data_IF_437058028661
#
_entry.id   IF_437058028661
#
_cell.length_a   1.000
_cell.length_b   1.000
_cell.length_c   1.000
_cell.angle_alpha   90.00
_cell.angle_beta   90.00
_cell.angle_gamma   90.00
#
_symmetry.space_group_name_H-M   'P 1'
#
loop_
_entity.id
_entity.type
_entity.pdbx_description
1 polymer ?
#
# COMPACT_ATOMS: atom_id res chain seq x y z
N UNK A 1 22.36 -10.10 8.13
CA UNK A 1 21.84 -9.17 8.81
C UNK A 1 20.26 -9.30 8.76
N UNK A 2 19.04 -9.37 9.08
CA UNK A 2 17.95 -8.69 8.61
C UNK A 2 18.39 -7.41 8.84
N UNK A 3 18.01 -6.79 8.10
CA UNK A 3 18.31 -5.00 8.01
C UNK A 3 16.92 -4.30 7.73
N UNK A 4 16.13 -4.21 8.92
CA UNK A 4 14.88 -4.24 9.62
C UNK A 4 14.08 -2.92 8.10
N UNK A 5 13.22 -3.95 7.57
CA UNK A 5 12.03 -3.14 6.85
C UNK A 5 12.34 -1.87 7.81
N UNK A 6 13.15 -0.28 7.43
CA UNK A 6 12.20 0.77 8.50
C UNK A 6 10.99 0.87 8.44
N UNK A 7 10.50 0.47 9.24
CA UNK A 7 8.71 0.94 9.60
C UNK A 7 9.21 2.49 9.70
N UNK A 8 8.66 3.41 8.65
CA UNK A 8 8.81 4.67 8.45
C UNK A 8 8.78 5.59 9.87
N UNK A 9 10.03 5.64 10.55
CA UNK A 9 9.78 6.83 11.67
C UNK A 9 9.61 7.76 11.75
N UNK A 10 9.02 8.52 10.45
CA UNK A 10 7.96 9.23 10.07
C UNK A 10 6.85 9.67 9.32
N UNK A 11 5.89 8.18 9.63
CA UNK A 11 4.56 7.78 10.09
C UNK A 11 4.19 8.89 10.79
N UNK A 12 3.94 9.11 11.47
CA UNK A 12 3.25 10.36 12.89
C UNK A 12 3.69 11.48 12.29
N UNK A 13 4.88 11.52 10.88
CA UNK A 13 4.89 13.45 10.75
C UNK A 13 4.30 12.90 9.45
N UNK A 14 4.35 12.32 8.57
CA UNK A 14 3.53 12.21 7.36
C UNK A 14 2.04 13.15 7.18
N UNK A 15 2.29 14.35 6.50
CA UNK A 15 1.07 15.01 6.11
C UNK A 15 -0.30 14.05 5.60
N UNK A 16 0.63 13.39 4.28
CA UNK A 16 -0.16 12.38 3.52
C UNK A 16 -1.20 11.54 4.51
N UNK A 17 -0.36 11.20 5.20
CA UNK A 17 -0.79 10.15 6.47
C UNK A 17 -1.96 10.78 6.84
N UNK A 18 -2.22 12.04 7.81
CA UNK A 18 -3.03 12.56 8.11
C UNK A 18 -4.11 12.87 7.19
N UNK A 19 -3.96 13.32 6.05
CA UNK A 19 -5.02 13.48 5.36
C UNK A 19 -5.65 12.67 4.77
N UNK A 20 -5.50 11.06 5.10
CA UNK A 20 -6.21 10.04 4.31
C UNK A 20 -7.57 10.12 5.07
N UNK A 21 -8.25 9.34 3.83
CA UNK A 21 -9.80 9.20 4.38
C UNK A 21 -10.86 8.83 5.58
N UNK A 22 -9.70 7.64 5.95
CA UNK A 22 -10.07 6.88 6.98
C UNK A 22 -9.12 6.40 7.53
N UNK A 23 -9.06 5.38 8.58
CA UNK A 23 -8.17 4.43 9.38
C UNK A 23 -7.73 3.48 8.74
N UNK A 24 -8.57 2.88 7.88
CA UNK A 24 -8.32 1.61 6.96
C UNK A 24 -7.04 1.74 5.57
N UNK A 25 -7.41 2.90 4.81
CA UNK A 25 -6.34 3.64 4.52
C UNK A 25 -4.91 3.73 5.06
N UNK A 26 -5.37 4.15 6.26
CA UNK A 26 -4.19 4.59 7.21
C UNK A 26 -3.29 3.03 7.20
N UNK A 27 -4.02 2.32 8.26
CA UNK A 27 -3.72 1.03 8.35
C UNK A 27 -2.97 0.21 7.24
N UNK A 28 -3.80 0.20 6.09
CA UNK A 28 -3.27 -0.23 4.66
C UNK A 28 -1.70 0.39 3.94
N UNK A 29 -1.86 1.55 4.47
CA UNK A 29 -0.52 2.27 3.96
C UNK A 29 0.62 1.92 5.18
N UNK A 30 0.16 1.63 6.48
CA UNK A 30 1.29 0.69 7.31
C UNK A 30 1.78 -0.41 6.97
N UNK A 31 0.57 -1.13 6.89
CA UNK A 31 0.91 -2.97 6.32
C UNK A 31 1.58 -2.94 5.01
N UNK A 32 1.27 -1.88 4.03
CA UNK A 32 1.64 -2.57 2.61
C UNK A 32 2.99 -2.38 2.40
N UNK A 33 4.58 -2.14 2.90
CA UNK A 33 5.64 -1.91 3.27
C UNK A 33 6.17 -3.82 3.40
N UNK A 34 5.18 -4.26 4.41
CA UNK A 34 5.78 -5.66 4.44
C UNK A 34 5.27 -6.51 3.36
N UNK A 35 4.65 -6.29 2.58
CA UNK A 35 3.91 -6.82 1.54
C UNK A 35 4.87 -6.44 0.00
N UNK A 36 5.76 -5.60 0.31
CA UNK A 36 6.53 -5.33 -1.40
C UNK A 36 8.01 -5.80 -1.42
N UNK A 37 7.98 -6.13 -2.17
CA UNK A 37 9.76 -6.75 -2.65
C UNK A 37 10.32 -6.00 -2.28
N UNK A 38 12.24 -5.91 -2.71
CA UNK A 38 13.08 -5.43 -1.95
C UNK A 38 13.12 -4.03 -2.86
N UNK A 39 12.58 -3.66 -3.99
CA UNK A 39 12.53 -2.68 -4.14
C UNK A 39 11.08 -1.77 -4.26
N UNK A 40 10.28 -1.98 -3.07
CA UNK A 40 9.24 -1.26 -2.87
C UNK A 40 8.59 -1.19 -4.18
N UNK A 41 7.96 -2.93 -4.65
CA UNK A 41 7.24 -2.87 -6.12
C UNK A 41 6.06 -3.95 -5.31
N UNK A 42 5.14 -3.87 -5.63
CA UNK A 42 3.33 -4.59 -5.68
C UNK A 42 2.88 -4.66 -6.46
N UNK A 43 1.99 -5.81 -6.51
CA UNK A 43 1.36 -6.23 -7.55
C UNK A 43 -0.86 -5.32 -7.34
N UNK A 44 -0.42 -4.27 -8.37
CA UNK A 44 -1.92 -3.60 -8.54
C UNK A 44 -2.89 -4.28 -8.53
N UNK A 45 -3.47 -4.60 -7.78
CA UNK A 45 -4.45 -5.91 -7.68
C UNK A 45 -5.26 -5.73 -6.23
N UNK A 46 -6.30 -5.46 -5.85
CA UNK A 46 -7.25 -5.42 -4.65
C UNK A 46 -7.47 -6.48 -4.30
N UNK A 47 -8.14 -7.78 -5.18
CA UNK A 47 -7.81 -9.34 -4.39
C UNK A 47 -6.51 -9.75 -3.46
N UNK A 48 -5.25 -9.41 -4.49
CA UNK A 48 -3.51 -9.59 -3.64
C UNK A 48 -3.72 -9.19 -2.78
N UNK A 49 -3.87 -7.55 -2.39
CA UNK A 49 -3.75 -6.52 -1.60
C UNK A 49 -4.41 -7.24 -0.16
N UNK A 50 -6.05 -7.40 -0.37
CA UNK A 50 -6.53 -8.07 0.56
C UNK A 50 -6.11 -9.10 1.44
N UNK A 51 -5.95 -10.11 0.18
CA UNK A 51 -5.16 -11.45 0.71
C UNK A 51 -4.11 -11.58 1.82
N UNK A 52 -3.19 -10.24 1.31
CA UNK A 52 -1.84 -10.19 1.94
C UNK A 52 -1.91 -9.53 2.97
N UNK A 53 -3.23 -8.33 3.39
CA UNK A 53 -2.71 -7.36 4.32
C UNK A 53 -3.74 -7.70 5.18
N UNK A 54 -5.04 -8.63 4.50
CA UNK A 54 -6.13 -8.64 5.89
C UNK A 54 -6.71 -10.01 5.84
N UNK A 55 -6.25 -10.90 5.62
CA UNK A 55 -6.48 -12.21 5.45
C UNK A 55 -7.69 -12.63 6.69
N UNK A 56 -7.97 -11.93 7.51
CA UNK A 56 -8.47 -12.55 8.80
C UNK A 56 -10.02 -11.47 8.91
N UNK A 57 -9.67 -10.28 8.15
CA UNK A 57 -10.48 -9.42 8.30
C UNK A 57 -11.97 -9.60 7.12
N UNK A 58 -12.50 -9.63 7.60
CA UNK A 58 -13.71 -10.39 6.97
C UNK A 58 -15.04 -9.30 6.65
N UNK A 59 -14.37 -7.77 7.38
CA UNK A 59 -15.18 -6.36 6.87
C UNK A 59 -14.43 -5.53 5.85
N UNK A 60 -13.31 -6.25 5.54
CA UNK A 60 -12.65 -5.67 4.50
C UNK A 60 -12.84 -5.84 3.20
N UNK A 61 -13.73 -5.01 2.22
CA UNK A 61 -14.10 -5.11 0.78
C UNK A 61 -13.16 -4.95 -0.29
N UNK A 62 -13.25 -5.79 -1.04
CA UNK A 62 -12.18 -5.16 -2.46
C UNK A 62 -12.52 -3.78 -2.81
N UNK A 63 -13.32 -2.98 -2.34
CA UNK A 63 -14.05 -2.15 -3.26
C UNK A 63 -13.09 -1.05 -2.01
N UNK A 64 -13.30 -1.24 -0.84
CA UNK A 64 -12.44 -0.13 -0.30
C UNK A 64 -10.59 -0.25 -0.61
N UNK A 65 -10.47 -1.64 -0.92
CA UNK A 65 -8.74 -1.62 -1.05
C UNK A 65 -8.66 -1.24 -2.23
N UNK A 66 -9.62 -1.19 -3.47
CA UNK A 66 -9.40 -0.94 -4.67
C UNK A 66 -9.16 1.13 -4.84
N UNK A 67 -10.56 1.34 -3.44
CA UNK A 67 -10.63 2.75 -3.63
C UNK A 67 -9.06 3.74 -2.69
N UNK A 68 -8.70 2.72 -1.82
CA UNK A 68 -7.10 3.28 -0.80
C UNK A 68 -6.42 3.44 -1.76
N UNK A 69 -6.28 2.19 -2.45
CA UNK A 69 -5.06 1.62 -4.15
C UNK A 69 -5.24 3.65 -4.63
N UNK A 70 -6.24 3.71 -5.30
CA UNK A 70 -6.37 4.85 -5.92
C UNK A 70 -5.99 6.24 -5.47
N UNK A 71 -6.25 6.15 -4.19
CA UNK A 71 -6.36 7.58 -3.83
C UNK A 71 -4.64 7.74 -3.28
N UNK A 72 -4.12 6.51 -2.82
CA UNK A 72 -2.53 6.79 -2.51
C UNK A 72 -1.66 6.54 -3.97
N UNK A 73 -2.43 6.79 -5.49
CA UNK A 73 -1.89 6.61 -6.57
C UNK A 73 -2.06 8.38 -6.74
N UNK A 74 -3.24 8.57 -6.45
CA UNK A 74 -3.93 10.06 -7.10
C UNK A 74 -2.53 11.10 -6.03
N UNK A 75 -2.23 10.67 -5.26
CA UNK A 75 -1.02 11.35 -4.07
C UNK A 75 0.29 10.92 -4.66
N UNK A 76 0.25 10.42 -5.83
CA UNK A 76 1.75 10.04 -5.98
C UNK A 76 2.27 8.77 -5.02
N UNK A 77 1.92 8.83 -3.98
CA UNK A 77 2.14 7.56 -2.83
C UNK A 77 3.00 6.17 -3.47
N UNK A 78 1.78 6.25 -4.43
CA UNK A 78 2.41 4.91 -5.08
C UNK A 78 2.34 5.56 -6.99
N UNK A 79 2.94 4.62 -7.62
CA UNK A 79 2.93 4.79 -9.26
C UNK A 79 2.43 3.63 -9.92
N UNK A 80 1.55 3.41 -10.71
CA UNK A 80 1.08 2.34 -11.26
C UNK A 80 2.10 2.02 -12.33
N UNK A 81 1.90 0.92 -13.09
CA UNK A 81 2.71 0.65 -14.04
C UNK A 81 2.21 -1.10 -14.29
N UNK A 82 2.88 -0.85 -16.03
CA UNK A 82 2.62 -2.41 -16.63
C UNK A 82 3.57 -2.60 -16.70
N UNK A 83 3.65 -4.45 -16.56
CA UNK A 83 4.87 -5.15 -17.07
C UNK A 83 3.94 -6.72 -17.58
N UNK A 84 4.77 -6.97 -18.84
CA UNK A 84 4.19 -8.04 -19.19
C UNK A 84 2.76 -8.60 -19.06
N UNK A 85 1.89 -7.89 -19.54
CA UNK A 85 0.41 -7.81 -19.10
C UNK A 85 -0.23 -7.71 -18.22
N UNK A 86 0.75 -7.76 -16.59
CA UNK A 86 0.17 -7.32 -15.57
C UNK A 86 0.19 -5.85 -15.38
N UNK A 87 -0.63 -5.38 -14.52
CA UNK A 87 -0.40 -4.38 -13.45
C UNK A 87 0.21 -4.14 -12.33
N UNK A 88 0.83 -3.09 -11.86
CA UNK A 88 1.69 -3.53 -10.96
C UNK A 88 1.74 -1.70 -10.21
N UNK A 89 2.41 -1.69 -8.86
CA UNK A 89 2.72 -0.82 -8.62
C UNK A 89 4.03 -0.39 -7.79
N UNK A 90 4.72 0.83 -7.49
CA UNK A 90 5.94 0.84 -6.60
C UNK A 90 5.70 1.91 -5.65
N UNK A 91 6.71 2.20 -4.70
CA UNK A 91 6.41 3.51 -4.13
C UNK A 91 7.89 4.68 -4.15
N UNK A 92 7.93 5.55 -4.61
CA UNK A 92 8.86 6.43 -5.03
C UNK A 92 9.68 6.38 -3.70
N UNK A 93 9.56 6.39 -3.09
CA UNK A 93 10.04 6.27 -1.72
C UNK A 93 10.70 5.70 -1.21
N UNK A 94 10.65 4.18 -1.54
CA UNK A 94 11.14 3.16 -0.42
C UNK A 94 12.24 3.17 -0.02
#
# INVERSE_FOLDING_TARGET
MPTWRKLHVKTTESMDLNDMPDDFARLFWVLLPTQLCSQGRGVDNPSWARAKLFPLREDVTLEMVGAALDWFAQRGMIVRYQAEGRRYFYVPTF
#
